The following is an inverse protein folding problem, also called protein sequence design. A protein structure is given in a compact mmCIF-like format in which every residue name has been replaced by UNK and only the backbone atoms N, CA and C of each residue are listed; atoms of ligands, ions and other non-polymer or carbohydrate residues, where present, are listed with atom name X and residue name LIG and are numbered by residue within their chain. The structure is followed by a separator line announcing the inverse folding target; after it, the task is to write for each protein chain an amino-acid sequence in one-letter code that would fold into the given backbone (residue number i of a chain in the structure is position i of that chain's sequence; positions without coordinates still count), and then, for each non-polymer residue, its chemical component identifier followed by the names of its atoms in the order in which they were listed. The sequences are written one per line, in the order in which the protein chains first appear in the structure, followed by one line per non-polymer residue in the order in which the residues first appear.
data_IF_637567776842
#
_entry.id   IF_637567776842
#
_cell.length_a   1.000
_cell.length_b   1.000
_cell.length_c   1.000
_cell.angle_alpha   90.00
_cell.angle_beta   90.00
_cell.angle_gamma   90.00
#
_symmetry.space_group_name_H-M   'P 1'
#
loop_
_entity.id
_entity.type
_entity.pdbx_description
1 polymer ?
#
# COMPACT_ATOMS: atom_id res chain seq x y z
N UNK A 1 -6.15 6.45 -14.81
CA UNK A 1 -5.06 6.77 -14.24
C UNK A 1 -3.86 5.43 -14.30
N UNK A 2 -2.78 5.74 -14.16
CA UNK A 2 -1.84 4.60 -13.67
C UNK A 2 -1.25 3.92 -12.62
N UNK A 3 -1.00 3.05 -12.05
CA UNK A 3 -0.44 2.24 -10.82
C UNK A 3 0.12 3.43 -10.28
N UNK A 4 -0.31 4.26 -9.08
CA UNK A 4 0.79 4.79 -8.48
C UNK A 4 2.05 4.39 -7.64
N UNK A 5 2.20 2.87 -7.52
CA UNK A 5 3.53 2.70 -7.16
C UNK A 5 4.65 2.32 -8.24
N UNK A 6 4.27 1.41 -9.69
CA UNK A 6 4.74 1.45 -10.98
C UNK A 6 4.70 1.89 -11.30
N UNK A 7 3.76 2.55 -11.87
CA UNK A 7 3.67 3.90 -12.95
C UNK A 7 3.69 3.15 -14.18
N UNK A 8 4.02 1.60 -14.37
CA UNK A 8 4.09 1.03 -15.94
C UNK A 8 2.30 0.29 -16.44
N UNK A 9 1.61 -0.16 -15.53
CA UNK A 9 0.41 -0.37 -15.35
C UNK A 9 -1.20 0.57 -15.36
N UNK A 10 -2.11 0.19 -15.77
CA UNK A 10 -3.31 0.94 -15.40
C UNK A 10 -3.25 0.44 -13.89
N UNK A 11 -4.26 1.62 -13.16
CA UNK A 11 -4.52 1.17 -11.61
C UNK A 11 -5.73 0.59 -11.88
N UNK A 12 -6.08 -0.42 -11.51
CA UNK A 12 -7.20 -1.34 -11.45
C UNK A 12 -7.81 -1.88 -9.76
N UNK A 13 -7.24 -1.32 -9.10
CA UNK A 13 -7.96 -1.54 -7.51
C UNK A 13 -7.25 -0.45 -6.74
N UNK A 14 -8.06 0.09 -5.74
CA UNK A 14 -8.06 0.82 -4.77
C UNK A 14 -7.25 0.44 -3.83
N UNK A 15 -6.18 0.73 -2.89
CA UNK A 15 -5.39 -0.18 -2.03
C UNK A 15 -5.60 0.92 -0.96
N UNK A 16 -6.01 0.29 0.62
CA UNK A 16 -5.89 0.87 1.62
C UNK A 16 -4.84 0.86 2.57
N UNK A 17 -4.02 2.15 2.74
CA UNK A 17 -2.59 1.95 3.77
C UNK A 17 -2.71 1.62 5.01
N UNK A 18 -3.91 1.65 5.44
CA UNK A 18 -4.64 1.18 6.53
C UNK A 18 -5.75 0.14 6.34
N UNK A 19 -5.47 -1.09 6.61
CA UNK A 19 -6.68 -2.08 5.99
C UNK A 19 -7.86 -1.91 6.86
N UNK A 20 -8.71 -2.08 6.30
CA UNK A 20 -10.15 -2.18 6.38
C UNK A 20 -10.55 -2.78 7.49
N UNK A 21 -10.14 -4.17 7.65
CA UNK A 21 -9.89 -5.37 8.88
C UNK A 21 -9.57 -4.49 9.93
N UNK A 22 -8.62 -3.60 10.40
CA UNK A 22 -8.11 -2.72 11.36
C UNK A 22 -8.91 -1.60 11.77
N UNK A 23 -9.87 -1.00 10.56
CA UNK A 23 -10.59 0.14 11.01
C UNK A 23 -10.90 0.07 12.17
N UNK A 24 -11.76 -0.90 12.66
CA UNK A 24 -12.47 -1.46 13.90
C UNK A 24 -11.79 -1.54 15.36
N UNK A 25 -9.97 -1.70 15.19
CA UNK A 25 -9.34 -1.85 16.37
C UNK A 25 -9.13 -0.80 16.56
N UNK A 26 -9.27 -1.06 18.49
CA UNK A 26 -8.99 -0.24 19.36
C UNK A 26 -7.91 0.80 19.30
N UNK A 27 -7.01 0.36 19.10
CA UNK A 27 -5.63 0.74 18.64
C UNK A 27 -5.56 1.94 17.72
N UNK A 28 -5.78 1.37 16.23
CA UNK A 28 -6.26 2.32 15.35
C UNK A 28 -6.99 3.57 15.68
N UNK A 29 -8.23 2.84 15.89
CA UNK A 29 -8.88 4.19 16.20
C UNK A 29 -8.79 5.41 17.22
N UNK A 30 -7.72 4.81 17.93
CA UNK A 30 -7.03 6.07 19.18
C UNK A 30 -5.92 7.01 17.81
N UNK A 31 -5.12 6.28 17.44
CA UNK A 31 -3.87 6.94 16.79
C UNK A 31 -4.02 7.63 15.58
N UNK A 32 -5.86 7.04 14.73
CA UNK A 32 -5.77 7.59 13.77
C UNK A 32 -7.26 8.14 13.21
N UNK A 33 -7.24 9.52 12.77
CA UNK A 33 -8.83 9.68 12.19
C UNK A 33 -8.92 8.95 11.49
N UNK A 34 -10.56 8.97 11.19
CA UNK A 34 -11.35 8.38 10.17
C UNK A 34 -11.58 8.47 8.38
N UNK A 35 -10.61 9.85 8.42
CA UNK A 35 -10.22 10.23 7.07
C UNK A 35 -8.75 9.17 6.85
N UNK A 36 -8.13 9.78 7.70
CA UNK A 36 -6.23 9.05 7.59
C UNK A 36 -6.74 7.43 7.60
N UNK A 37 -7.61 6.77 7.85
CA UNK A 37 -7.81 5.26 8.23
C UNK A 37 -8.09 4.88 6.50
N UNK A 38 -8.95 5.95 6.03
CA UNK A 38 -9.71 5.69 4.49
C UNK A 38 -8.79 6.01 3.45
N UNK A 39 -7.90 6.58 3.72
CA UNK A 39 -6.47 6.60 2.84
C UNK A 39 -5.91 5.57 2.19
N UNK A 40 -5.33 5.70 1.16
CA UNK A 40 -4.75 4.45 0.23
C UNK A 40 -4.77 5.09 -1.21
N UNK A 41 -4.30 4.00 -1.82
CA UNK A 41 -3.57 4.34 -3.52
C UNK A 41 -3.83 3.41 -4.06
N UNK A 42 -4.14 4.09 -5.62
CA UNK A 42 -4.92 3.23 -6.52
C UNK A 42 -3.45 2.57 -7.46
N UNK A 43 -3.47 0.97 -7.65
CA UNK A 43 -2.47 0.48 -7.61
C UNK A 43 -2.78 -0.72 -8.70
N UNK A 44 -2.13 -0.92 -9.32
CA UNK A 44 -2.48 -2.27 -10.48
C UNK A 44 -2.76 -3.41 -9.57
N UNK A 45 -3.01 -4.78 -10.45
CA UNK A 45 -3.47 -5.95 -9.49
C UNK A 45 -1.95 -6.73 -9.15
N UNK A 46 -1.15 -6.23 -9.86
CA UNK A 46 0.41 -6.93 -9.63
C UNK A 46 1.04 -6.19 -8.22
N UNK A 47 0.80 -4.82 -8.21
CA UNK A 47 1.43 -4.20 -7.06
C UNK A 47 0.50 -4.35 -6.03
N UNK A 48 -0.80 -4.60 -6.37
CA UNK A 48 -1.76 -4.67 -4.83
C UNK A 48 -1.43 -6.19 -4.47
N UNK A 49 -0.60 -7.00 -4.80
CA UNK A 49 -1.13 -8.32 -4.48
C UNK A 49 0.69 -8.08 -3.59
N UNK A 50 1.52 -8.00 -4.33
CA UNK A 50 2.98 -7.39 -3.61
C UNK A 50 3.18 -6.71 -2.12
N UNK A 51 2.38 -6.21 -2.09
CA UNK A 51 2.17 -5.08 -0.59
C UNK A 51 1.43 -6.36 0.79
N UNK A 52 0.40 -7.37 0.02
CA UNK A 52 0.44 -7.79 0.86
C UNK A 52 1.23 -9.25 1.43
N UNK A 53 2.16 -9.33 0.32
CA UNK A 53 2.74 -10.58 0.49
C UNK A 53 4.26 -10.31 1.03
N UNK A 54 4.89 -8.72 1.33
CA UNK A 54 5.97 -8.16 1.89
C UNK A 54 5.10 -7.95 3.85
N UNK A 55 4.06 -7.48 3.73
CA UNK A 55 4.13 -6.91 5.10
C UNK A 55 2.17 -7.59 5.27
N UNK A 56 2.61 -7.95 6.53
CA UNK A 56 1.30 -8.30 7.23
C UNK A 56 -0.01 -7.23 7.27
N UNK A 57 -1.37 -7.31 7.55
CA UNK A 57 -2.16 -6.24 7.41
C UNK A 57 -1.70 -4.96 9.04
N UNK A 58 -0.99 -6.03 9.63
CA UNK A 58 -1.04 -5.14 10.64
C UNK A 58 0.32 -4.32 10.94
N UNK A 59 1.41 -4.96 10.68
CA UNK A 59 2.68 -4.37 10.04
C UNK A 59 1.91 -2.97 9.04
N UNK A 60 1.48 -3.21 7.96
CA UNK A 60 0.84 -2.23 7.03
C UNK A 60 0.59 -1.20 7.75
N UNK A 61 -0.81 -1.33 8.16
CA UNK A 61 -1.08 -0.40 9.06
C UNK A 61 -0.15 -0.03 10.22
N UNK A 62 0.92 -0.33 11.05
CA UNK A 62 1.24 0.15 12.19
C UNK A 62 2.60 0.90 11.46
N UNK A 63 3.59 0.53 10.42
CA UNK A 63 4.50 0.95 9.79
C UNK A 63 4.82 1.67 9.08
N UNK A 64 3.82 1.20 8.01
CA UNK A 64 3.64 1.28 6.44
C UNK A 64 2.89 2.20 6.06
N UNK A 65 1.85 3.17 6.84
CA UNK A 65 0.25 3.52 6.86
C UNK A 65 0.30 5.09 5.35
N UNK A 66 1.61 5.09 4.86
CA UNK A 66 1.52 6.11 4.27
C UNK A 66 2.18 5.58 2.80
N UNK A 67 2.22 6.18 1.52
CA UNK A 67 2.60 5.81 0.12
C UNK A 67 4.21 6.06 0.48
N UNK A 68 5.07 7.09 1.26
CA UNK A 68 6.25 6.77 1.85
C UNK A 68 7.11 6.16 2.34
N UNK A 69 6.04 5.87 3.87
CA UNK A 69 6.35 4.56 4.50
C UNK A 69 6.44 3.37 3.88
N UNK A 70 5.31 3.43 3.13
CA UNK A 70 5.36 1.91 2.31
C UNK A 70 6.57 1.28 0.99
N UNK A 71 7.10 3.15 0.24
CA UNK A 71 8.16 2.72 -0.57
C UNK A 71 9.30 2.75 0.27
N UNK A 72 9.16 2.84 1.92
CA UNK A 72 10.65 3.04 2.77
C UNK A 72 10.80 0.93 3.08
N UNK A 73 10.04 0.37 3.12
CA UNK A 73 9.68 -1.01 3.01
C UNK A 73 10.62 -1.90 2.22
N UNK A 74 11.93 -2.15 2.43
CA UNK A 74 13.03 -2.72 1.47
C UNK A 74 12.60 -3.66 0.66
N UNK A 75 12.03 -4.45 0.67
CA UNK A 75 11.30 -5.39 -0.33
C UNK A 75 10.27 -4.87 -1.47
N UNK A 76 9.14 -3.83 -1.11
CA UNK A 76 8.14 -2.62 -2.05
C UNK A 76 9.38 -2.26 -2.64
N UNK A 77 10.40 -1.43 -2.25
CA UNK A 77 11.74 -0.45 -2.85
C UNK A 77 11.73 -1.81 -3.86
N UNK A 78 12.64 -2.58 -3.93
CA UNK A 78 13.01 -3.23 -4.37
C UNK A 78 12.37 -4.16 -5.83
N UNK A 79 10.95 -4.45 -5.32
CA UNK A 79 10.40 -4.69 -6.12
C UNK A 79 9.67 -3.50 -7.35
N UNK A 80 9.05 -3.00 -6.32
CA UNK A 80 8.69 -1.18 -7.21
C UNK A 80 9.63 -0.89 -8.43
N UNK A 81 11.02 -1.07 -7.93
CA UNK A 81 12.26 -0.41 -9.12
C UNK A 81 12.38 -1.64 -9.68
N UNK A 82 12.20 -3.29 -9.73
CA UNK A 82 12.26 -4.08 -10.65
C UNK A 82 10.74 -3.83 -11.44
N UNK A 83 9.87 -3.61 -11.25
CA UNK A 83 8.91 -3.24 -12.03
C UNK A 83 9.14 -2.04 -12.66
N UNK A 84 9.28 -1.08 -12.27
CA UNK A 84 9.43 0.37 -13.11
C UNK A 84 11.09 -0.43 -14.35
N UNK A 85 11.55 -1.24 -14.45
CA UNK A 85 12.24 -1.43 -15.14
C UNK A 85 11.94 -2.59 -16.77
N UNK A 86 11.21 -3.46 -16.18
CA UNK A 86 10.47 -4.18 -17.13
C UNK A 86 8.98 -3.27 -17.50
N UNK A 87 9.66 -3.06 -18.84
CA UNK A 87 8.61 -2.15 -19.76
C UNK A 87 8.08 -3.56 -19.95
N UNK A 88 6.59 -3.65 -20.68
CA UNK A 88 5.72 -4.74 -21.29
C UNK A 88 5.92 -5.36 -22.72
#
# INVERSE_FOLDING_TARGET
MLCELCQQEPATSFHHLIPRTLHSNRWFKKNFTREQMRSGIDVCRQCHRSIHNFASEKELGRSFYTMELLLAHPDVAKYVAWRQRRER
#
